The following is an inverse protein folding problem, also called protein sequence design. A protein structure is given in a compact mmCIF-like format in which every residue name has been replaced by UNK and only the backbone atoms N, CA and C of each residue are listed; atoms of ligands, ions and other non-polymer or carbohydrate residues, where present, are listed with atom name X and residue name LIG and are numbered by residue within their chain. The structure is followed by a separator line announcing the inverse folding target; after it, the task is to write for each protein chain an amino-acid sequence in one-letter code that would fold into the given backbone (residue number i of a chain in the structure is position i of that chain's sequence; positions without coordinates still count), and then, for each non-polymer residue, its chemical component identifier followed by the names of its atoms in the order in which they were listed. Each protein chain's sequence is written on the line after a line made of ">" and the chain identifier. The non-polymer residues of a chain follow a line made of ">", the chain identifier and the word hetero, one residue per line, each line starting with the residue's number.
data_IF_319183193978
#
_entry.id   IF_319183193978
#
_cell.length_a   1.000
_cell.length_b   1.000
_cell.length_c   1.000
_cell.angle_alpha   90.00
_cell.angle_beta   90.00
_cell.angle_gamma   90.00
#
_symmetry.space_group_name_H-M   'P 1'
#
loop_
_entity.id
_entity.type
_entity.pdbx_description
1 polymer ?
#
# COMPACT_ATOMS: atom_id res chain seq x y z
N UNK A 1 23.45 -6.23 20.93
CA UNK A 1 21.67 -5.76 20.56
C UNK A 1 21.86 -5.79 19.06
N UNK A 2 22.19 -7.27 18.87
CA UNK A 2 21.88 -7.94 17.67
C UNK A 2 20.61 -7.64 16.68
N UNK A 3 19.58 -8.36 17.67
CA UNK A 3 18.37 -7.94 16.89
C UNK A 3 18.03 -6.65 16.99
N UNK A 4 17.81 -5.88 17.16
CA UNK A 4 17.58 -4.42 16.91
C UNK A 4 18.65 -3.48 15.95
N UNK A 5 19.92 -4.27 15.87
CA UNK A 5 20.67 -3.70 14.73
C UNK A 5 20.12 -4.03 13.66
N UNK A 6 19.74 -5.56 13.55
CA UNK A 6 19.04 -6.28 12.46
C UNK A 6 17.82 -5.38 11.88
N UNK A 7 16.68 -4.78 12.78
CA UNK A 7 15.54 -4.69 12.37
C UNK A 7 15.55 -3.18 11.76
N UNK A 8 16.67 -2.65 12.55
CA UNK A 8 17.11 -1.39 11.87
C UNK A 8 17.44 -1.25 10.60
N UNK A 9 18.54 -2.16 9.88
CA UNK A 9 18.99 -2.42 8.78
C UNK A 9 18.10 -3.03 7.91
N UNK A 10 16.95 -3.90 8.50
CA UNK A 10 15.85 -4.46 7.16
C UNK A 10 14.89 -2.83 7.57
N UNK A 11 14.51 -2.38 7.82
CA UNK A 11 13.80 -1.13 8.22
C UNK A 11 14.15 -0.22 7.20
N UNK A 12 15.18 0.14 6.91
CA UNK A 12 16.19 1.01 6.20
C UNK A 12 16.62 0.63 4.76
N UNK A 13 16.49 -0.78 4.63
CA UNK A 13 16.62 -1.55 3.12
C UNK A 13 15.27 -1.68 2.68
N UNK A 14 14.25 -1.45 3.38
CA UNK A 14 12.46 -1.98 2.34
C UNK A 14 13.05 -1.04 1.33
N UNK A 15 13.04 0.08 1.65
CA UNK A 15 12.89 1.36 0.57
C UNK A 15 13.00 1.52 -0.95
N UNK A 16 14.58 0.92 -0.54
CA UNK A 16 15.53 0.27 -1.84
C UNK A 16 14.67 -0.04 -2.56
N UNK A 17 13.70 -1.03 -2.46
CA UNK A 17 12.82 -2.02 -3.25
C UNK A 17 12.52 -0.73 -4.73
N UNK A 18 12.08 0.41 -4.40
CA UNK A 18 11.38 1.62 -4.89
C UNK A 18 12.59 2.86 -5.73
N UNK A 19 13.42 2.43 -5.30
CA UNK A 19 14.74 3.26 -5.65
C UNK A 19 15.54 2.62 -7.07
N UNK A 20 15.27 1.58 -7.41
CA UNK A 20 15.51 0.57 -8.39
C UNK A 20 15.35 1.48 -9.80
N UNK A 21 16.43 0.90 -10.51
CA UNK A 21 15.83 1.92 -12.02
C UNK A 21 14.72 0.84 -13.03
N UNK A 22 14.88 0.02 -12.63
CA UNK A 22 13.65 -0.55 -13.52
C UNK A 22 13.38 -2.03 -12.69
N UNK A 23 12.04 -2.19 -12.98
CA UNK A 23 10.76 -3.11 -12.82
C UNK A 23 11.78 -4.58 -12.22
N UNK A 24 12.69 -4.98 -13.57
CA UNK A 24 13.64 -5.97 -13.39
C UNK A 24 14.32 -5.99 -11.71
N UNK A 25 15.05 -4.91 -11.58
CA UNK A 25 15.95 -4.61 -10.42
C UNK A 25 15.13 -4.23 -8.87
N UNK A 26 13.73 -3.80 -9.43
CA UNK A 26 12.89 -4.10 -7.82
C UNK A 26 12.51 -5.43 -7.58
N UNK A 27 12.22 -6.16 -8.43
CA UNK A 27 11.51 -7.55 -7.57
C UNK A 27 13.36 -8.58 -7.32
N UNK A 28 13.86 -8.13 -8.01
CA UNK A 28 15.04 -8.86 -7.71
C UNK A 28 15.97 -8.16 -5.79
N UNK A 29 15.40 -6.81 -5.69
CA UNK A 29 15.51 -6.03 -4.56
C UNK A 29 14.46 -6.81 -3.50
N UNK A 30 12.98 -6.80 -3.64
CA UNK A 30 12.03 -7.56 -3.30
C UNK A 30 12.50 -9.33 -2.71
N UNK A 31 13.02 -9.41 -3.77
CA UNK A 31 13.11 -11.07 -2.95
C UNK A 31 14.54 -11.33 -2.00
N UNK A 32 15.51 -10.50 -2.44
CA UNK A 32 16.51 -10.50 -1.86
C UNK A 32 16.15 -9.74 0.09
N UNK A 33 15.40 -8.58 -0.35
CA UNK A 33 15.03 -8.40 0.98
C UNK A 33 13.98 -8.94 2.10
N UNK A 34 13.50 -9.88 1.19
CA UNK A 34 12.38 -10.96 1.60
C UNK A 34 13.05 -12.30 2.24
N UNK A 35 14.10 -12.73 1.62
CA UNK A 35 15.19 -13.60 1.96
C UNK A 35 15.70 -13.32 3.05
N UNK A 36 16.66 -11.89 3.36
CA UNK A 36 16.91 -11.40 4.45
C UNK A 36 15.87 -11.22 5.73
N UNK A 37 14.84 -10.74 5.86
CA UNK A 37 13.25 -11.10 6.46
C UNK A 37 13.40 -11.95 6.75
N UNK A 38 13.68 -12.95 6.24
CA UNK A 38 12.75 -14.66 6.76
C UNK A 38 14.35 -15.25 7.60
N UNK A 39 15.48 -14.97 7.03
CA UNK A 39 16.75 -15.15 8.28
C UNK A 39 16.71 -14.56 9.06
N UNK A 40 16.31 -13.28 9.68
CA UNK A 40 16.05 -12.46 10.23
C UNK A 40 15.53 -13.14 11.93
N UNK A 41 14.88 -14.15 11.56
CA UNK A 41 14.38 -14.88 12.84
C UNK A 41 12.85 -13.42 13.44
N UNK A 42 13.01 -12.69 13.14
CA UNK A 42 12.52 -11.67 13.53
C UNK A 42 10.66 -11.58 12.82
N UNK A 43 9.59 -12.24 13.87
CA UNK A 43 8.37 -12.67 13.16
C UNK A 43 7.76 -11.79 12.38
N UNK A 44 7.82 -10.50 13.18
CA UNK A 44 7.35 -9.16 12.61
C UNK A 44 7.59 -8.84 10.98
N UNK A 45 8.94 -8.71 11.21
CA UNK A 45 9.51 -8.97 9.23
C UNK A 45 9.33 -9.91 8.52
N UNK A 46 9.18 -11.08 9.02
CA UNK A 46 8.73 -12.62 8.42
C UNK A 46 7.21 -12.14 7.74
N UNK A 47 6.09 -11.50 8.46
CA UNK A 47 4.72 -11.10 8.46
C UNK A 47 5.40 -10.41 7.01
N UNK A 48 5.62 -8.99 7.33
CA UNK A 48 6.00 -8.14 6.19
C UNK A 48 6.45 -8.53 4.59
N UNK A 49 7.54 -9.79 4.91
CA UNK A 49 8.19 -10.69 3.82
C UNK A 49 6.97 -11.39 3.00
N UNK A 50 6.29 -11.61 3.87
CA UNK A 50 4.80 -12.75 3.20
C UNK A 50 3.78 -11.97 2.63
N UNK A 51 3.86 -10.74 3.28
CA UNK A 51 2.48 -9.41 3.04
C UNK A 51 3.01 -8.99 1.40
N UNK A 52 4.46 -8.74 1.17
CA UNK A 52 4.99 -8.07 -0.13
C UNK A 52 5.40 -9.19 -1.02
N UNK A 53 5.56 -10.09 -1.23
CA UNK A 53 5.01 -11.54 -1.79
C UNK A 53 3.99 -11.38 -2.67
N UNK A 54 3.05 -12.28 -1.62
CA UNK A 54 1.60 -11.99 -2.10
C UNK A 54 1.51 -10.68 -2.81
N UNK A 55 1.82 -9.23 -2.64
CA UNK A 55 1.59 -8.55 -3.53
C UNK A 55 2.56 -8.25 -4.41
N UNK A 56 3.64 -8.56 -5.04
CA UNK A 56 4.85 -8.48 -5.44
C UNK A 56 4.02 -7.98 -6.93
N UNK A 57 3.02 -8.14 -7.62
CA UNK A 57 2.31 -7.84 -9.10
C UNK A 57 1.97 -6.21 -8.92
N UNK A 58 1.39 -6.15 -7.31
CA UNK A 58 1.15 -4.36 -7.75
C UNK A 58 2.46 -3.84 -6.65
N UNK A 59 3.47 -3.90 -7.11
CA UNK A 59 4.92 -3.70 -6.10
C UNK A 59 5.51 -3.41 -8.25
N UNK A 60 5.40 -4.41 -8.81
CA UNK A 60 5.83 -4.52 -10.03
C UNK A 60 4.82 -3.05 -10.88
N UNK A 61 3.58 -3.48 -10.92
CA UNK A 61 2.83 -2.09 -11.78
C UNK A 61 3.01 -0.77 -11.49
N UNK A 62 3.32 -0.67 -10.06
CA UNK A 62 3.98 0.56 -9.78
C UNK A 62 5.32 0.91 -10.74
N UNK A 63 6.07 0.34 -11.45
CA UNK A 63 7.14 0.96 -12.08
C UNK A 63 6.68 0.94 -13.49
N UNK A 64 5.30 0.21 -13.75
CA UNK A 64 4.71 0.56 -15.21
C UNK A 64 3.87 1.69 -15.07
N UNK A 65 3.06 2.00 -14.34
CA UNK A 65 2.23 2.97 -14.08
C UNK A 65 2.51 3.71 -12.50
N UNK A 66 3.37 5.04 -12.68
CA UNK A 66 3.62 5.60 -11.12
C UNK A 66 2.24 6.05 -10.97
N UNK A 67 1.12 5.26 -10.39
CA UNK A 67 0.15 5.66 -9.69
C UNK A 67 0.64 5.61 -8.32
N UNK A 68 0.30 7.02 -8.04
CA UNK A 68 0.07 7.49 -6.29
C UNK A 68 -0.90 6.70 -5.88
N UNK A 69 -1.14 6.57 -4.57
CA UNK A 69 -1.98 6.33 -3.54
C UNK A 69 -2.45 7.70 -3.36
N UNK A 70 -2.49 8.94 -3.72
CA UNK A 70 -2.84 10.20 -3.29
C UNK A 70 -4.54 9.94 -3.06
N UNK A 71 -4.70 9.71 -4.99
CA UNK A 71 -6.17 9.74 -4.89
C UNK A 71 -7.08 8.33 -4.49
N UNK A 72 -6.36 7.99 -4.17
CA UNK A 72 -7.17 6.61 -3.64
C UNK A 72 -7.65 7.14 -2.06
N UNK A 73 -6.37 7.67 -1.22
CA UNK A 73 -6.57 8.35 -0.53
C UNK A 73 -7.20 9.61 -0.13
N UNK A 74 -7.63 10.09 -0.96
CA UNK A 74 -8.00 11.72 -0.79
C UNK A 74 -10.14 11.11 -0.62
N UNK A 75 -10.53 9.68 -1.91
CA UNK A 75 -11.58 9.66 -1.42
C UNK A 75 -12.04 8.28 -0.44
N UNK A 76 -10.77 8.11 -0.09
CA UNK A 76 -10.99 7.30 1.48
C UNK A 76 -11.13 7.91 2.97
N UNK A 77 -10.26 9.40 2.92
CA UNK A 77 -10.83 10.36 3.47
C UNK A 77 -11.64 10.84 3.13
N UNK A 78 -12.92 11.77 2.14
CA UNK A 78 -13.85 11.83 2.13
C UNK A 78 -14.97 10.93 2.65
N UNK A 79 -14.58 9.87 1.92
CA UNK A 79 -15.47 9.04 2.79
C UNK A 79 -15.39 8.40 4.12
N UNK A 80 -14.37 8.32 4.68
CA UNK A 80 -14.38 8.20 6.41
C UNK A 80 -15.32 9.86 7.02
N UNK A 81 -14.85 10.85 6.25
CA UNK A 81 -15.59 12.40 6.52
C UNK A 81 -17.34 11.75 6.84
N UNK A 82 -17.84 11.17 5.44
CA UNK A 82 -19.29 11.50 5.26
C UNK A 82 -19.72 10.44 6.48
N UNK A 83 -19.15 9.73 6.40
CA UNK A 83 -19.35 8.06 7.43
C UNK A 83 -19.41 8.59 9.12
N UNK A 84 -18.03 9.92 9.39
CA UNK A 84 -17.98 10.32 10.55
C UNK A 84 -19.68 11.38 10.76
N UNK A 85 -19.78 12.63 9.52
CA UNK A 85 -21.12 13.28 9.66
C UNK A 85 -22.18 12.47 9.96
N UNK A 86 -22.48 11.71 9.43
CA UNK A 86 -23.55 10.63 9.33
C UNK A 86 -24.06 9.82 10.83
N UNK A 87 -22.68 9.92 11.78
CA UNK A 87 -22.65 9.01 13.06
C UNK A 87 -23.38 7.86 13.14
N UNK A 88 -22.83 6.87 11.37
CA UNK A 88 -23.07 5.25 10.66
C UNK A 88 -24.59 5.65 10.17
N UNK A 89 -24.53 4.68 8.93
CA UNK A 89 -25.55 4.62 8.38
C UNK A 89 -26.37 3.32 8.60
N UNK A 90 -27.65 3.67 8.31
CA UNK A 90 -28.45 2.32 8.87
C UNK A 90 -29.44 1.95 7.76
N UNK A 91 -28.93 2.30 6.84
CA UNK A 91 -29.37 1.94 5.40
C UNK A 91 -28.07 1.75 4.60
N UNK A 92 -28.09 1.04 4.36
CA UNK A 92 -26.78 0.35 3.28
C UNK A 92 -26.77 0.70 1.92
N UNK A 93 -28.00 0.73 1.22
CA UNK A 93 -28.70 0.87 0.07
C UNK A 93 -28.55 2.73 -0.09
N UNK A 94 -28.49 3.63 0.96
CA UNK A 94 -28.40 4.84 0.88
C UNK A 94 -26.93 5.24 1.06
N UNK A 95 -26.34 4.29 1.68
CA UNK A 95 -24.63 4.46 1.82
C UNK A 95 -24.23 4.46 0.14
N UNK A 96 -24.61 3.12 -0.40
CA UNK A 96 -23.92 3.05 -1.75
C UNK A 96 -24.37 4.39 -2.45
N UNK A 97 -25.58 4.57 -2.82
CA UNK A 97 -25.77 5.97 -3.51
C UNK A 97 -24.85 6.70 -3.51
N UNK A 98 -24.73 7.57 -2.27
CA UNK A 98 -23.99 8.64 -1.33
C UNK A 98 -22.26 8.32 -2.30
N UNK A 99 -22.03 6.89 -2.07
CA UNK A 99 -20.62 6.39 -3.15
C UNK A 99 -20.60 6.42 -4.54
N UNK A 100 -21.84 6.44 -5.09
CA UNK A 100 -21.81 6.03 -6.60
C UNK A 100 -21.45 8.05 -6.95
N UNK A 101 -22.65 8.66 -6.42
CA UNK A 101 -22.39 10.03 -6.52
C UNK A 101 -20.72 10.81 -5.87
N UNK A 102 -20.15 10.37 -5.51
CA UNK A 102 -18.98 10.85 -4.93
C UNK A 102 -17.84 10.52 -6.14
N UNK A 103 -18.16 9.18 -6.79
CA UNK A 103 -17.60 8.68 -8.35
C UNK A 103 -17.54 9.79 -9.23
N UNK A 104 -19.32 9.83 -9.29
CA UNK A 104 -19.57 10.92 -10.73
C UNK A 104 -18.85 12.34 -10.42
N UNK A 105 -18.87 12.75 -9.17
CA UNK A 105 -17.81 14.17 -9.38
C UNK A 105 -16.62 13.55 -9.17
N UNK A 106 -15.72 12.97 -9.07
CA UNK A 106 -14.59 12.91 -8.88
C UNK A 106 -14.26 12.51 -10.74
N UNK A 107 -15.05 11.91 -11.04
CA UNK A 107 -14.92 11.87 -12.74
C UNK A 107 -15.42 13.26 -13.39
N UNK A 108 -15.75 14.16 -12.82
CA UNK A 108 -16.43 15.28 -13.76
C UNK A 108 -15.12 16.48 -13.46
N UNK A 109 -14.13 16.44 -12.41
CA UNK A 109 -12.62 16.96 -12.28
C UNK A 109 -12.13 16.37 -13.15
N UNK A 110 -11.98 15.11 -13.51
CA UNK A 110 -10.93 14.85 -14.93
C UNK A 110 -11.63 14.72 -16.55
N UNK A 111 -12.82 15.30 -16.36
CA UNK A 111 -12.80 16.17 -17.82
C UNK A 111 -12.09 17.41 -18.10
#
# INVERSE_FOLDING_TARGET
>A
NKPLATAYYLYEDIDQIWMQKNKEEALRQLEYWCRQAQESKLYYFKKVAASLMARRTGISAWYDYKISNARVEGINNKIKMIKRKAYGFRDEKYFELILLGLYDETNAIMR
#
